data_IF_551108146862
#
_entry.id   IF_551108146862
#
_cell.length_a   1.000
_cell.length_b   1.000
_cell.length_c   1.000
_cell.angle_alpha   90.00
_cell.angle_beta   90.00
_cell.angle_gamma   90.00
#
_symmetry.space_group_name_H-M   'P 1'
#
loop_
_entity.id
_entity.type
_entity.pdbx_description
1 polymer ?
#
# COMPACT_ATOMS: atom_id res chain seq x y z
N UNK A 1 -9.84 17.11 36.12
CA UNK A 1 -10.77 17.35 34.55
C UNK A 1 -9.29 16.20 34.24
N UNK A 2 -9.78 15.06 34.20
CA UNK A 2 -8.85 13.83 33.25
C UNK A 2 -9.02 14.29 31.59
N UNK A 3 -7.57 14.87 30.87
CA UNK A 3 -7.80 14.79 29.73
C UNK A 3 -8.15 13.13 28.67
N UNK A 4 -9.22 13.79 27.62
CA UNK A 4 -9.71 12.60 27.24
C UNK A 4 -8.57 12.16 26.31
N UNK A 5 -8.03 10.31 26.74
CA UNK A 5 -6.77 9.73 26.13
C UNK A 5 -7.09 9.63 24.54
N UNK A 6 -7.79 9.86 24.00
CA UNK A 6 -8.33 10.25 22.63
C UNK A 6 -8.49 11.65 21.84
N UNK A 7 -7.87 12.25 22.17
CA UNK A 7 -7.60 13.61 21.39
C UNK A 7 -7.01 13.06 20.04
N UNK A 8 -7.86 12.80 19.33
CA UNK A 8 -6.60 12.68 17.51
C UNK A 8 -5.59 13.41 17.47
N UNK A 9 -4.66 13.30 18.26
CA UNK A 9 -3.04 13.56 17.27
C UNK A 9 -3.25 13.45 15.75
N UNK A 10 -3.16 14.28 14.96
CA UNK A 10 -3.32 13.87 13.59
C UNK A 10 -2.60 12.84 12.71
N UNK A 11 -3.22 11.47 12.92
CA UNK A 11 -2.84 9.93 13.18
C UNK A 11 -2.61 9.75 11.15
N UNK A 12 -2.67 10.91 10.89
CA UNK A 12 -1.92 10.59 8.90
C UNK A 12 -3.27 10.01 8.22
N UNK A 13 -3.18 9.86 7.37
CA UNK A 13 -4.21 9.33 6.12
C UNK A 13 -5.02 8.33 6.76
N UNK A 14 -6.27 8.50 7.34
CA UNK A 14 -7.27 7.63 7.08
C UNK A 14 -8.24 6.87 6.46
N UNK A 15 -8.11 5.77 6.08
CA UNK A 15 -9.34 4.96 5.20
C UNK A 15 -10.41 4.57 5.87
N UNK A 16 -11.41 4.51 5.49
CA UNK A 16 -12.71 4.13 6.22
C UNK A 16 -13.11 2.95 5.09
N UNK A 17 -13.71 2.00 5.59
CA UNK A 17 -13.74 0.20 5.05
C UNK A 17 -15.33 0.38 5.60
N UNK A 18 -16.52 -0.16 4.76
CA UNK A 18 -18.12 -0.13 5.19
C UNK A 18 -18.35 -1.17 4.06
N UNK A 19 -19.37 -1.85 5.03
CA UNK A 19 -19.93 -3.26 4.00
C UNK A 19 -20.73 -2.00 2.87
N UNK A 20 -20.77 -3.06 1.64
CA UNK A 20 -21.46 -2.26 0.94
C UNK A 20 -22.99 -2.28 0.62
N UNK A 21 -23.23 -3.27 1.50
CA UNK A 21 -24.67 -4.27 1.71
C UNK A 21 -25.42 -4.58 0.03
N UNK A 22 -24.71 -4.63 -1.06
CA UNK A 22 -24.94 -5.54 -2.06
C UNK A 22 -24.39 -7.00 -2.17
N UNK A 23 -22.87 -7.14 -1.35
CA UNK A 23 -22.49 -8.53 -1.53
C UNK A 23 -22.23 -8.74 -0.52
N UNK A 24 -22.23 -10.13 0.47
CA UNK A 24 -21.81 -10.41 1.34
C UNK A 24 -20.22 -10.10 2.02
N UNK A 25 -19.42 -10.25 1.06
CA UNK A 25 -17.92 -9.65 1.32
C UNK A 25 -17.30 -8.69 0.60
N UNK A 26 -18.61 -7.53 -0.37
CA UNK A 26 -18.21 -6.41 -1.05
C UNK A 26 -18.04 -5.37 0.17
N UNK A 27 -16.92 -4.73 0.17
CA UNK A 27 -16.56 -3.94 0.53
C UNK A 27 -16.09 -2.58 -0.06
N UNK A 28 -17.03 -1.48 0.73
CA UNK A 28 -16.74 0.17 -0.15
C UNK A 28 -15.19 0.58 0.85
N UNK A 29 -14.30 0.99 -0.21
CA UNK A 29 -13.01 1.51 0.68
C UNK A 29 -13.50 2.81 0.20
N UNK A 30 -12.76 3.61 1.46
CA UNK A 30 -12.39 5.21 1.08
C UNK A 30 -11.40 5.29 1.47
N UNK A 31 -10.76 6.56 0.65
CA UNK A 31 -9.78 7.00 1.14
C UNK A 31 -9.80 8.64 0.41
N UNK A 32 -9.24 9.76 1.10
CA UNK A 32 -9.01 10.75 0.69
C UNK A 32 -9.71 11.33 -1.30
N UNK A 33 -10.55 11.56 -1.41
CA UNK A 33 -11.44 11.42 -2.20
C UNK A 33 -11.37 10.39 -3.40
N UNK A 34 -11.26 9.43 -3.06
CA UNK A 34 -11.25 8.25 -3.66
C UNK A 34 -12.52 6.99 -3.03
N UNK A 35 -12.84 6.48 -3.85
CA UNK A 35 -13.79 4.96 -3.71
C UNK A 35 -13.12 4.18 -4.58
N UNK A 36 -13.38 2.78 -4.08
CA UNK A 36 -13.25 1.70 -4.72
C UNK A 36 -13.98 0.69 -4.06
N UNK A 37 -14.31 -0.68 -4.76
CA UNK A 37 -14.67 -1.71 -3.88
C UNK A 37 -13.89 -3.07 -3.90
N UNK A 38 -13.80 -3.60 -2.74
CA UNK A 38 -12.80 -4.86 -2.21
C UNK A 38 -14.06 -5.85 -2.01
N UNK A 39 -13.19 -7.02 -2.72
CA UNK A 39 -14.06 -8.10 -2.71
C UNK A 39 -13.55 -9.04 -2.65
N UNK A 40 -13.95 -10.73 -2.22
CA UNK A 40 -13.17 -12.09 -2.16
C UNK A 40 -14.13 -12.64 -3.64
N UNK A 41 -13.13 -13.66 -4.43
CA UNK A 41 -14.12 -13.79 -5.87
C UNK A 41 -15.37 -14.67 -5.46
N UNK A 42 -15.62 -15.29 -6.46
CA UNK A 42 -17.24 -15.70 -6.54
C UNK A 42 -16.77 -17.50 -5.98
N UNK A 43 -15.60 -17.87 -6.46
CA UNK A 43 -15.12 -18.97 -5.45
C UNK A 43 -15.51 -19.38 -4.38
N UNK A 44 -14.97 -18.35 -3.51
CA UNK A 44 -15.51 -18.43 -1.99
C UNK A 44 -16.40 -17.14 -1.17
N UNK A 45 -17.63 -17.24 -2.51
CA UNK A 45 -18.61 -16.47 -1.65
C UNK A 45 -18.84 -14.92 -1.41
N UNK A 46 -17.81 -14.34 -2.75
CA UNK A 46 -17.82 -12.61 -2.80
C UNK A 46 -18.35 -12.47 -4.61
N UNK A 47 -19.01 -11.79 -4.99
CA UNK A 47 -18.85 -10.80 -5.96
C UNK A 47 -17.81 -10.79 -7.10
N UNK A 48 -16.50 -10.68 -6.77
CA UNK A 48 -15.37 -10.54 -7.50
C UNK A 48 -15.41 -8.76 -8.27
N UNK A 49 -15.60 -7.78 -7.55
CA UNK A 49 -16.53 -6.47 -7.55
C UNK A 49 -15.00 -5.60 -7.59
N UNK A 50 -14.08 -6.71 -6.84
CA UNK A 50 -12.63 -6.06 -6.52
C UNK A 50 -11.59 -6.47 -6.36
N UNK A 51 -10.33 -6.02 -5.91
CA UNK A 51 -9.22 -6.41 -5.18
C UNK A 51 -9.63 -7.33 -4.39
N UNK A 52 -9.16 -8.33 -3.90
CA UNK A 52 -9.33 -8.92 -2.17
C UNK A 52 -8.13 -8.04 -1.15
N UNK A 53 -8.25 -8.09 -0.05
CA UNK A 53 -7.61 -8.11 1.25
C UNK A 53 -6.19 -8.06 1.16
N UNK A 54 -5.60 -9.62 0.41
CA UNK A 54 -3.74 -9.42 0.10
C UNK A 54 -3.90 -8.80 -1.36
N UNK A 55 -4.45 -9.16 -2.40
CA UNK A 55 -4.15 -8.16 -3.57
C UNK A 55 -4.23 -6.69 -3.12
N UNK A 56 -4.82 -6.23 -2.34
CA UNK A 56 -4.85 -4.84 -2.15
C UNK A 56 -3.34 -4.68 -1.12
N UNK A 57 -2.74 -5.49 -0.19
CA UNK A 57 -1.19 -5.35 0.02
C UNK A 57 -0.32 -5.63 -0.80
N UNK A 58 -0.81 -6.70 -1.84
CA UNK A 58 0.46 -6.88 -2.89
C UNK A 58 0.25 -5.48 -3.52
N UNK A 59 -0.93 -5.02 -4.04
CA UNK A 59 -0.86 -3.78 -4.95
C UNK A 59 -0.32 -2.71 -4.55
N UNK A 60 -0.22 -2.48 -3.24
CA UNK A 60 0.27 -1.45 -2.35
C UNK A 60 2.06 -1.45 -2.47
N UNK A 61 2.89 -2.69 -2.28
CA UNK A 61 4.07 -3.21 -2.36
C UNK A 61 3.83 -2.41 -3.75
N UNK A 62 3.49 -3.18 -4.59
CA UNK A 62 4.07 -2.74 -5.99
C UNK A 62 4.01 -1.05 -6.12
N UNK A 63 2.86 -0.97 -6.23
CA UNK A 63 3.21 0.37 -6.42
C UNK A 63 4.09 1.72 -5.32
N UNK A 64 3.94 1.18 -4.62
CA UNK A 64 5.65 1.72 -3.88
C UNK A 64 6.52 1.51 -4.34
N UNK A 65 6.78 0.61 -4.36
CA UNK A 65 8.19 -0.30 -5.94
C UNK A 65 8.27 0.60 -6.62
N UNK A 66 7.04 0.62 -7.78
CA UNK A 66 6.94 1.20 -8.77
C UNK A 66 7.22 2.86 -8.71
N UNK A 67 7.02 3.37 -7.86
CA UNK A 67 7.01 4.89 -7.19
C UNK A 67 7.98 5.28 -6.86
N UNK A 68 8.75 4.97 -5.99
CA UNK A 68 10.35 4.55 -5.39
C UNK A 68 11.14 4.55 -6.42
N UNK A 69 10.97 3.34 -7.29
CA UNK A 69 12.31 3.49 -8.70
C UNK A 69 11.86 4.46 -9.82
N UNK A 70 10.91 5.35 -9.73
CA UNK A 70 10.59 5.97 -10.91
C UNK A 70 11.11 7.63 -10.50
N UNK A 71 10.46 7.79 -9.39
CA UNK A 71 11.27 9.00 -8.44
C UNK A 71 12.48 8.83 -8.88
N UNK A 72 13.75 8.25 -7.97
CA UNK A 72 15.11 7.90 -8.21
C UNK A 72 15.73 8.13 -9.42
N UNK A 73 15.25 7.37 -9.97
CA UNK A 73 15.36 7.59 -11.87
C UNK A 73 15.02 8.23 -12.41
N UNK A 74 14.45 9.45 -11.88
CA UNK A 74 14.18 10.80 -12.54
C UNK A 74 15.09 11.72 -12.12
N UNK A 75 15.32 11.80 -10.19
CA UNK A 75 16.18 12.66 -9.61
C UNK A 75 17.62 12.72 -10.12
N UNK A 76 17.97 11.10 -10.75
CA UNK A 76 19.48 11.30 -11.32
C UNK A 76 19.25 11.48 -12.88
N UNK A 77 18.24 11.92 -13.52
CA UNK A 77 18.35 12.32 -15.13
C UNK A 77 18.58 10.70 -15.79
N UNK A 78 18.05 9.58 -15.56
CA UNK A 78 18.15 8.08 -16.08
C UNK A 78 16.92 7.94 -16.81
N UNK A 79 17.44 7.37 -17.96
CA UNK A 79 16.61 6.82 -19.24
C UNK A 79 15.18 5.95 -18.62
N UNK A 80 14.73 5.99 -17.49
CA UNK A 80 13.55 5.24 -17.49
C UNK A 80 12.64 5.50 -17.96
N UNK A 81 12.25 4.58 -19.18
CA UNK A 81 10.75 5.35 -19.70
C UNK A 81 9.32 4.29 -18.84
N UNK A 82 9.71 3.09 -18.47
CA UNK A 82 8.88 2.21 -17.95
C UNK A 82 9.05 1.72 -16.86
N UNK A 83 8.39 1.38 -15.67
CA UNK A 83 8.37 0.85 -14.64
C UNK A 83 7.09 -0.76 -14.70
N UNK A 84 7.29 -1.61 -14.43
CA UNK A 84 6.15 -2.45 -13.79
C UNK A 84 6.57 -3.68 -13.22
N UNK A 85 5.52 -3.81 -11.98
CA UNK A 85 6.23 -4.62 -10.58
C UNK A 85 5.16 -5.81 -10.99
N UNK A 86 5.19 -7.17 -10.95
CA UNK A 86 4.22 -7.83 -10.33
C UNK A 86 4.64 -8.20 -8.65
N UNK A 87 3.74 -8.49 -7.99
CA UNK A 87 3.53 -9.07 -6.96
C UNK A 87 2.59 -10.45 -6.89
N UNK A 88 3.37 -11.40 -6.00
CA UNK A 88 2.54 -12.80 -5.69
C UNK A 88 2.88 -12.95 -4.05
N UNK A 89 1.48 -13.23 -3.47
CA UNK A 89 1.42 -13.65 -1.52
C UNK A 89 1.26 -15.18 -1.80
N UNK A 90 2.18 -15.05 -1.11
CA UNK A 90 2.05 -16.66 -1.02
C UNK A 90 2.20 -16.85 0.97
N UNK A 91 1.36 -17.92 1.37
CA UNK A 91 1.32 -18.32 2.74
C UNK A 91 1.38 -20.05 2.92
N UNK A 92 2.15 -20.63 3.79
CA UNK A 92 2.43 -21.89 3.86
C UNK A 92 1.09 -22.66 4.80
N UNK A 93 0.88 -21.66 6.01
CA UNK A 93 0.18 -22.21 6.82
C UNK A 93 -0.49 -20.64 7.30
N UNK A 94 -1.10 -21.01 8.15
CA UNK A 94 -1.73 -19.46 9.17
C UNK A 94 -0.84 -18.98 10.24
N UNK A 95 0.14 -19.46 10.50
CA UNK A 95 1.13 -19.58 11.76
C UNK A 95 2.25 -19.11 10.69
N UNK A 96 2.52 -19.31 9.44
CA UNK A 96 3.98 -19.13 8.71
C UNK A 96 3.68 -17.90 8.08
N UNK A 97 4.86 -17.36 7.90
CA UNK A 97 5.29 -16.06 7.77
C UNK A 97 4.91 -15.97 6.24
N UNK A 98 4.32 -14.49 5.97
CA UNK A 98 3.98 -14.27 4.80
C UNK A 98 4.91 -14.18 3.86
N UNK A 99 4.95 -14.46 2.97
CA UNK A 99 5.80 -14.47 1.45
C UNK A 99 5.10 -13.74 0.51
N UNK A 100 5.83 -12.46 -0.31
CA UNK A 100 5.42 -11.58 -0.90
C UNK A 100 6.61 -11.32 -2.09
N UNK A 101 6.46 -11.86 -3.33
CA UNK A 101 7.80 -11.97 -4.21
C UNK A 101 7.38 -10.69 -5.04
N UNK A 102 8.83 -10.50 -5.39
CA UNK A 102 8.26 -9.22 -6.66
C UNK A 102 9.26 -9.51 -7.79
N UNK A 103 8.51 -9.76 -8.82
CA UNK A 103 9.61 -8.95 -10.27
C UNK A 103 9.07 -7.71 -10.50
N UNK A 104 10.11 -7.03 -11.15
CA UNK A 104 10.59 -6.12 -11.84
C UNK A 104 10.89 -6.18 -12.77
N UNK A 105 10.31 -5.37 -13.84
CA UNK A 105 11.07 -5.06 -15.36
C UNK A 105 11.01 -3.54 -15.75
N UNK A 106 11.93 -3.08 -16.07
CA UNK A 106 12.55 -2.00 -16.49
C UNK A 106 12.84 -1.46 -17.63
N UNK A 107 12.12 -0.88 -18.42
CA UNK A 107 12.22 -0.33 -19.75
C UNK A 107 13.34 0.90 -19.93
N UNK A 108 13.66 0.96 -20.75
CA UNK A 108 14.07 2.16 -21.35
C UNK A 108 16.35 2.01 -21.77
N UNK A 109 16.59 2.75 -22.34
CA UNK A 109 18.27 2.42 -22.60
C UNK A 109 19.64 2.75 -21.11
N UNK A 110 19.01 1.53 -20.15
CA UNK A 110 19.74 1.83 -19.00
C UNK A 110 20.58 0.71 -19.15
N UNK A 111 22.16 1.46 -18.77
CA UNK A 111 23.07 0.57 -18.41
C UNK A 111 22.95 -0.91 -17.00
N UNK A 112 24.18 -1.38 -16.92
CA UNK A 112 23.94 -2.59 -15.92
C UNK A 112 23.86 -1.83 -14.48
N UNK A 113 24.96 -1.12 -14.48
CA UNK A 113 25.04 -0.49 -13.44
C UNK A 113 23.79 0.35 -12.95
N UNK A 114 22.95 0.86 -13.31
CA UNK A 114 21.44 1.92 -13.50
C UNK A 114 20.62 0.86 -13.00
N UNK A 115 20.63 -0.40 -13.64
CA UNK A 115 19.57 -1.39 -13.07
C UNK A 115 19.74 -1.85 -12.00
N UNK A 116 21.27 -2.30 -11.59
CA UNK A 116 21.41 -2.51 -10.80
C UNK A 116 21.36 -1.66 -9.03
N UNK A 117 21.55 -0.63 -9.81
CA UNK A 117 21.12 0.44 -8.78
C UNK A 117 19.61 0.90 -8.48
N UNK A 118 18.67 0.45 -9.46
CA UNK A 118 17.41 0.76 -9.37
C UNK A 118 17.02 -0.45 -8.49
N UNK A 119 17.23 -1.59 -8.72
CA UNK A 119 16.95 -2.70 -7.82
C UNK A 119 16.83 -3.02 -6.19
N UNK A 120 18.24 -2.01 -5.88
CA UNK A 120 18.74 -1.78 -4.82
C UNK A 120 17.45 -0.36 -3.98
N UNK A 121 17.28 0.59 -4.73
CA UNK A 121 16.25 1.49 -4.48
C UNK A 121 14.59 0.58 -4.41
N UNK A 122 14.40 -0.14 -4.83
CA UNK A 122 13.51 -0.85 -4.94
C UNK A 122 13.07 -1.43 -3.25
N UNK A 123 14.31 -1.99 -2.81
CA UNK A 123 14.64 -2.53 -1.53
C UNK A 123 14.17 -1.16 -0.37
N UNK A 124 14.12 -0.07 -0.95
CA UNK A 124 14.37 1.15 -0.07
C UNK A 124 12.67 1.24 0.29
N UNK A 125 11.62 1.03 -0.51
CA UNK A 125 10.12 1.45 -0.63
C UNK A 125 9.77 1.22 0.92
N UNK A 126 9.52 2.51 0.90
CA UNK A 126 8.47 2.58 2.65
C UNK A 126 7.13 1.34 2.68
N UNK A 127 6.71 0.88 2.09
CA UNK A 127 5.38 -0.06 2.25
C UNK A 127 6.92 -1.58 2.61
N UNK A 128 7.88 -1.53 1.67
CA UNK A 128 8.43 -2.95 1.57
C UNK A 128 8.97 -2.73 2.99
N UNK A 129 9.31 -1.93 3.46
CA UNK A 129 10.07 -1.95 4.92
C UNK A 129 9.06 -2.03 5.96
N UNK A 130 7.88 -1.62 6.10
CA UNK A 130 6.27 -1.99 6.87
C UNK A 130 6.43 -3.18 7.02
N UNK A 131 6.01 -3.69 5.99
CA UNK A 131 5.76 -5.36 5.64
C UNK A 131 7.07 -6.23 6.12
N UNK A 132 8.43 -5.79 5.90
CA UNK A 132 9.35 -6.60 6.79
C UNK A 132 9.46 -6.67 8.00
N UNK A 133 9.17 -5.87 8.50
CA UNK A 133 9.64 -5.00 10.25
C UNK A 133 8.11 -6.07 10.78
N UNK A 134 6.75 -6.24 10.27
CA UNK A 134 6.12 -6.08 10.78
C UNK A 134 5.25 -4.64 11.67
N UNK A 135 4.35 -4.23 11.89
CA UNK A 135 3.59 -3.37 12.79
C UNK A 135 2.71 -3.76 13.75
N UNK A 136 2.61 -2.65 14.77
CA UNK A 136 1.82 -2.40 16.18
C UNK A 136 0.08 -2.33 15.15
N UNK A 137 -0.37 -3.38 15.94
CA UNK A 137 -1.93 -2.95 15.20
C UNK A 137 -3.03 -2.94 16.40
N UNK A 138 -3.07 -1.42 17.05
CA UNK A 138 -4.47 -1.12 18.38
C UNK A 138 -5.70 -1.45 17.56
N UNK A 139 -6.51 -2.12 18.46
CA UNK A 139 -8.22 -2.09 17.62
C UNK A 139 -9.17 -1.88 18.86
N UNK A 140 -9.68 -0.86 18.71
CA UNK A 140 -10.84 -0.63 19.75
C UNK A 140 -12.14 -0.19 18.73
N UNK A 141 -13.38 -0.59 19.86
CA UNK A 141 -14.73 -0.61 19.70
C UNK A 141 -15.27 1.14 19.82
N UNK A 142 -15.89 1.60 18.77
CA UNK A 142 -16.57 3.02 18.99
C UNK A 142 -17.62 3.01 18.83
N UNK A 143 -18.76 3.85 19.16
CA UNK A 143 -20.23 3.94 19.22
C UNK A 143 -20.45 4.94 18.53
N UNK A 144 -19.92 5.17 17.32
CA UNK A 144 -20.07 6.31 16.70
C UNK A 144 -19.67 5.77 15.22
N UNK A 145 -19.95 5.59 14.15
CA UNK A 145 -19.69 5.78 12.46
C UNK A 145 -18.34 7.00 12.69
N UNK A 146 -17.42 6.34 12.08
CA UNK A 146 -16.22 7.46 11.46
C UNK A 146 -16.93 8.04 9.93
N UNK A 147 -16.22 9.10 9.75
CA UNK A 147 -16.41 9.60 8.53
C UNK A 147 -14.79 9.56 7.86
N UNK A 148 -15.22 9.38 6.49
CA UNK A 148 -13.82 9.45 5.59
C UNK A 148 -13.48 10.90 6.03
N UNK A 149 -11.65 11.00 5.94
CA UNK A 149 -11.08 12.48 6.20
C UNK A 149 -11.31 13.22 4.64
N UNK A 150 -11.26 14.44 5.31
CA UNK A 150 -11.21 15.62 4.41
C UNK A 150 -10.14 15.31 3.49
N UNK A 151 -10.47 15.99 2.13
CA UNK A 151 -8.59 16.21 1.15
C UNK A 151 -8.18 17.27 2.01
N UNK A 152 -6.77 17.16 1.79
CA UNK A 152 -5.50 17.75 2.19
C UNK A 152 -4.52 17.48 2.75
N UNK A 153 -4.60 16.20 3.72
CA UNK A 153 -3.33 15.62 4.70
C UNK A 153 -2.44 15.53 3.44
N UNK A 154 -1.16 15.96 3.36
CA UNK A 154 0.22 15.58 2.98
C UNK A 154 0.54 14.17 2.87
N UNK A 155 0.82 13.42 1.42
CA UNK A 155 1.03 12.39 1.53
C UNK A 155 2.29 11.46 2.76
N UNK A 156 1.78 10.63 3.68
CA UNK A 156 3.06 10.36 4.58
C UNK A 156 3.93 9.03 4.02
N UNK A 157 3.64 8.49 2.85
CA UNK A 157 4.30 7.97 2.06
C UNK A 157 5.40 8.59 1.23
N UNK A 158 4.85 9.82 0.86
CA UNK A 158 5.39 10.89 -0.43
C UNK A 158 7.00 11.22 0.99
N UNK A 159 6.56 11.59 2.19
CA UNK A 159 7.81 11.88 3.15
C UNK A 159 8.86 11.22 3.76
N UNK A 160 7.94 9.28 3.78
CA UNK A 160 8.94 8.56 3.72
C UNK A 160 10.04 8.09 2.74
N UNK A 161 9.53 8.53 1.62
CA UNK A 161 10.37 8.10 0.38
C UNK A 161 11.31 9.80 0.33
N UNK A 162 11.12 10.77 0.64
CA UNK A 162 12.08 11.46 1.27
C UNK A 162 13.42 11.62 2.34
N UNK A 163 12.75 10.97 3.32
CA UNK A 163 13.61 10.66 4.79
C UNK A 163 14.43 9.45 3.84
N UNK A 164 14.25 8.67 3.22
CA UNK A 164 14.68 7.42 2.94
C UNK A 164 15.86 7.82 1.63
N UNK A 165 16.22 9.12 1.34
CA UNK A 165 17.00 9.78 0.43
C UNK A 165 16.33 8.98 -1.47
N UNK A 166 15.25 9.16 -1.64
CA UNK A 166 14.90 9.04 -2.41
C UNK A 166 14.15 9.65 -3.74
#
# INVERSE_FOLDING_TARGET
MASDPFVHQDLGESVLVSESRLGRLQMVVRSTGYAFLADEPRSVGGLGSGPDPYGLLAGALGACTAMTIRLYAERQGWPLERVQVSVQHHRASLEARDLFERSIYLEGPLDEAQRTRLMEIAERCPVHKTLDRGSDIRTSLTPVMAQAAAEGAGSEHMRDMEQAGI
#
